data_IF_893412726569
#
_entry.id   IF_893412726569
#
_cell.length_a   1.000
_cell.length_b   1.000
_cell.length_c   1.000
_cell.angle_alpha   90.00
_cell.angle_beta   90.00
_cell.angle_gamma   90.00
#
_symmetry.space_group_name_H-M   'P 1'
#
loop_
_entity.id
_entity.type
_entity.pdbx_description
1 polymer ?
#
# COMPACT_ATOMS: atom_id res chain seq x y z
N UNK A 1 -25.36 -7.67 -25.92
CA UNK A 1 -25.77 -7.82 -24.79
C UNK A 1 -25.26 -6.02 -24.77
N UNK A 2 -26.15 -5.07 -24.04
CA UNK A 2 -25.55 -3.85 -24.17
C UNK A 2 -25.51 -3.53 -22.62
N UNK A 3 -23.68 -3.28 -22.88
CA UNK A 3 -23.75 -2.81 -21.08
C UNK A 3 -23.87 -1.48 -21.33
N UNK A 4 -24.61 -1.03 -19.99
CA UNK A 4 -24.49 0.41 -19.82
C UNK A 4 -23.68 1.01 -18.55
N UNK A 5 -23.24 2.09 -18.72
CA UNK A 5 -22.24 2.68 -17.74
C UNK A 5 -23.11 3.05 -16.32
N UNK A 6 -23.01 2.42 -15.05
CA UNK A 6 -23.37 2.71 -13.85
C UNK A 6 -23.10 4.54 -13.96
N UNK A 7 -23.40 5.43 -13.84
CA UNK A 7 -22.86 6.76 -13.86
C UNK A 7 -22.73 7.19 -11.87
N UNK A 8 -23.22 6.29 -11.43
CA UNK A 8 -23.18 6.72 -9.88
C UNK A 8 -21.70 5.57 -9.28
N UNK A 9 -21.72 4.57 -10.04
CA UNK A 9 -20.13 4.46 -9.58
C UNK A 9 -18.68 4.28 -10.41
N UNK A 10 -19.07 5.15 -11.59
CA UNK A 10 -17.97 5.30 -12.36
C UNK A 10 -17.50 6.68 -12.22
N UNK A 11 -16.38 6.72 -11.84
CA UNK A 11 -15.77 8.00 -12.04
C UNK A 11 -14.59 8.51 -12.93
N UNK A 12 -14.17 9.28 -12.95
CA UNK A 12 -12.81 9.25 -14.22
C UNK A 12 -11.77 10.00 -13.19
N UNK A 13 -10.30 9.67 -13.34
CA UNK A 13 -8.98 10.49 -13.14
C UNK A 13 -8.31 10.31 -13.69
N UNK A 14 -7.18 11.19 -13.99
CA UNK A 14 -6.30 11.55 -14.80
C UNK A 14 -5.20 11.32 -14.07
N UNK A 15 -4.24 10.59 -15.21
CA UNK A 15 -2.75 10.15 -15.06
C UNK A 15 -2.42 10.74 -16.24
N UNK A 16 -0.98 11.70 -16.32
CA UNK A 16 0.01 12.43 -17.27
C UNK A 16 0.31 13.77 -16.95
N UNK A 17 0.92 14.13 -18.18
CA UNK A 17 1.32 15.49 -18.14
C UNK A 17 0.08 16.49 -17.90
N UNK A 18 -0.88 16.20 -18.50
CA UNK A 18 -2.00 17.49 -17.77
C UNK A 18 -3.23 17.04 -17.00
N UNK A 19 -2.42 16.28 -15.83
CA UNK A 19 -3.15 15.72 -14.75
C UNK A 19 -3.65 17.16 -14.18
N UNK A 20 -3.39 18.32 -13.87
CA UNK A 20 -3.08 19.66 -13.44
C UNK A 20 -4.41 20.21 -14.39
N UNK A 21 -4.93 19.88 -15.13
CA UNK A 21 -5.77 21.00 -16.11
C UNK A 21 -7.24 20.71 -15.79
N UNK A 22 -7.93 21.29 -15.92
CA UNK A 22 -9.28 21.21 -15.84
C UNK A 22 -9.79 20.60 -16.72
N UNK A 23 -10.91 19.24 -16.84
CA UNK A 23 -10.85 18.61 -17.95
C UNK A 23 -12.80 19.15 -18.46
N UNK A 24 -13.26 19.23 -19.37
CA UNK A 24 -14.66 18.97 -19.89
C UNK A 24 -14.90 17.83 -19.31
N UNK A 25 -16.62 17.85 -18.94
CA UNK A 25 -17.33 16.59 -18.59
C UNK A 25 -17.51 15.75 -19.65
N UNK A 26 -17.34 14.24 -19.05
CA UNK A 26 -17.66 12.87 -19.86
C UNK A 26 -18.97 13.04 -19.54
N UNK A 27 -20.21 12.91 -20.54
CA UNK A 27 -20.91 12.83 -20.41
C UNK A 27 -21.43 11.24 -20.96
N UNK A 28 -22.34 10.88 -20.57
CA UNK A 28 -23.04 9.73 -21.26
C UNK A 28 -23.92 9.45 -21.83
N UNK A 29 -24.21 8.50 -22.87
CA UNK A 29 -25.22 8.37 -23.97
C UNK A 29 -26.71 8.66 -23.57
N UNK A 30 -26.75 8.73 -21.88
CA UNK A 30 -27.94 9.44 -21.31
C UNK A 30 -28.27 10.67 -20.59
N UNK A 31 -27.14 11.51 -20.83
CA UNK A 31 -26.90 13.03 -20.59
C UNK A 31 -26.33 12.89 -19.59
N UNK A 32 -25.75 12.32 -18.65
CA UNK A 32 -25.53 11.72 -17.63
C UNK A 32 -24.37 12.11 -17.39
N UNK A 33 -23.52 13.28 -16.49
CA UNK A 33 -22.22 14.06 -16.18
C UNK A 33 -21.51 12.70 -15.42
N UNK A 34 -20.07 12.43 -15.84
CA UNK A 34 -19.31 11.95 -14.89
C UNK A 34 -18.28 12.39 -14.05
N UNK A 35 -18.19 12.24 -12.81
CA UNK A 35 -17.41 12.72 -11.67
C UNK A 35 -15.63 12.66 -11.92
N UNK A 36 -15.31 13.92 -12.25
CA UNK A 36 -13.64 13.60 -11.71
C UNK A 36 -13.37 13.73 -10.27
N UNK A 37 -12.63 12.69 -10.53
CA UNK A 37 -12.06 12.52 -9.01
C UNK A 37 -10.62 13.02 -8.83
N UNK A 38 -9.83 12.91 -7.65
CA UNK A 38 -8.35 12.95 -7.70
C UNK A 38 -7.95 11.66 -6.59
N UNK A 39 -8.88 10.38 -5.85
CA UNK A 39 -8.30 9.74 -5.95
C UNK A 39 -9.31 8.78 -6.30
N UNK A 40 -9.24 7.36 -6.77
CA UNK A 40 -10.09 6.29 -7.06
C UNK A 40 -9.35 5.02 -6.38
N UNK A 41 -10.49 3.87 -5.80
CA UNK A 41 -10.20 2.59 -5.08
C UNK A 41 -10.13 1.80 -6.28
N UNK A 42 -9.17 1.29 -6.64
CA UNK A 42 -9.52 -0.01 -7.67
C UNK A 42 -9.01 -1.18 -6.84
N UNK A 43 -9.18 -1.84 -6.80
CA UNK A 43 -8.95 -3.37 -6.13
C UNK A 43 -8.26 -3.35 -4.48
N UNK A 44 -8.78 -2.52 -3.81
CA UNK A 44 -7.91 -2.44 -2.84
C UNK A 44 -6.75 -1.19 -3.06
N UNK A 45 -6.34 -0.93 -4.08
CA UNK A 45 -5.68 0.17 -4.15
C UNK A 45 -6.08 1.02 -4.62
N UNK A 46 -5.77 2.71 -3.65
CA UNK A 46 -6.12 3.43 -4.42
C UNK A 46 -4.88 4.75 -5.19
N UNK A 47 -5.41 4.84 -6.53
CA UNK A 47 -4.79 5.45 -7.53
C UNK A 47 -4.94 6.88 -7.27
N UNK A 48 -4.00 7.55 -7.64
CA UNK A 48 -4.13 9.00 -7.32
C UNK A 48 -4.08 9.73 -8.74
N UNK A 49 -4.63 11.00 -8.72
CA UNK A 49 -4.29 11.53 -9.99
C UNK A 49 -3.02 12.32 -9.95
N UNK A 50 -2.16 11.81 -11.01
CA UNK A 50 -0.70 12.56 -11.15
C UNK A 50 0.00 12.18 -12.01
N UNK A 51 0.93 12.93 -12.26
CA UNK A 51 1.87 13.11 -13.67
C UNK A 51 2.26 11.50 -14.30
N UNK A 52 2.72 10.69 -13.18
CA UNK A 52 2.99 9.46 -13.73
C UNK A 52 2.05 8.66 -12.55
N UNK A 53 1.58 7.19 -13.52
CA UNK A 53 1.16 6.28 -12.68
C UNK A 53 1.04 6.51 -11.08
N UNK A 54 0.82 6.82 -9.94
CA UNK A 54 0.81 6.88 -8.69
C UNK A 54 -0.62 6.17 -7.53
N UNK A 55 0.26 5.40 -6.89
CA UNK A 55 -0.44 4.91 -5.48
C UNK A 55 -0.84 6.09 -4.30
N UNK A 56 -1.24 5.72 -3.54
CA UNK A 56 -1.63 6.37 -2.38
C UNK A 56 -1.43 5.34 -1.25
N UNK A 57 0.05 5.41 -0.70
CA UNK A 57 0.33 4.56 1.02
C UNK A 57 -0.63 4.91 2.22
N UNK A 58 -1.58 6.38 2.01
CA UNK A 58 -1.45 6.95 3.78
C UNK A 58 -2.67 5.76 3.72
N UNK A 59 -3.74 5.62 3.29
CA UNK A 59 -4.73 4.22 3.57
C UNK A 59 -4.17 2.96 4.09
N UNK A 60 -3.20 2.29 3.27
CA UNK A 60 -2.58 1.38 3.49
C UNK A 60 -1.73 1.60 4.81
N UNK A 61 -0.81 2.59 5.37
CA UNK A 61 -0.47 2.98 6.53
C UNK A 61 -1.45 2.35 7.54
N UNK A 62 -2.27 3.94 7.30
CA UNK A 62 -3.72 4.00 8.56
C UNK A 62 -4.11 2.65 9.22
N UNK A 63 -4.18 1.97 7.66
CA UNK A 63 -4.74 0.36 7.98
C UNK A 63 -3.82 -0.64 8.95
N UNK A 64 -2.35 -0.09 8.52
CA UNK A 64 -1.51 -1.22 9.29
C UNK A 64 -0.79 -0.48 10.80
N UNK A 65 -1.23 1.00 10.85
CA UNK A 65 -0.80 1.13 12.57
C UNK A 65 -2.66 0.79 13.23
N UNK A 66 -3.52 0.82 12.94
CA UNK A 66 -4.76 -0.24 12.85
C UNK A 66 -4.45 -1.02 13.48
N UNK A 67 -4.41 -1.91 12.68
CA UNK A 67 -4.20 -3.61 13.01
C UNK A 67 -2.83 -3.80 14.30
N UNK A 68 -1.41 -3.04 13.87
CA UNK A 68 -0.61 -3.41 14.96
C UNK A 68 -0.83 -2.65 16.38
N UNK A 69 -1.62 -1.03 16.43
CA UNK A 69 -2.00 -0.88 17.83
C UNK A 69 -2.76 -2.03 18.21
N UNK A 70 -4.10 -2.55 17.48
CA UNK A 70 -5.04 -3.89 17.86
C UNK A 70 -4.08 -4.78 18.15
N UNK A 71 -3.09 -5.03 18.03
CA UNK A 71 -2.54 -6.47 18.14
C UNK A 71 -1.69 -5.93 19.62
N UNK A 72 -1.26 -4.60 19.90
CA UNK A 72 -0.58 -4.51 21.20
C UNK A 72 -1.66 -4.04 21.98
N UNK A 73 -3.09 -3.76 21.75
CA UNK A 73 -3.91 -3.70 22.56
C UNK A 73 -4.46 -4.71 23.08
N UNK A 74 -4.67 -5.84 22.43
CA UNK A 74 -4.89 -7.18 22.97
C UNK A 74 -4.11 -7.85 23.51
N UNK A 75 -2.98 -8.57 22.66
CA UNK A 75 -1.70 -9.24 23.64
C UNK A 75 -0.52 -8.13 23.81
N UNK A 76 -0.50 -6.88 24.25
CA UNK A 76 0.57 -6.88 23.82
C UNK A 76 1.29 -7.10 25.73
N UNK A 77 0.15 -7.00 26.46
CA UNK A 77 0.59 -6.84 27.95
C UNK A 77 0.74 -8.79 28.72
N UNK A 78 0.08 -9.49 27.97
CA UNK A 78 0.34 -10.86 28.07
C UNK A 78 0.76 -11.74 27.39
N UNK A 79 1.29 -11.63 25.47
CA UNK A 79 1.73 -12.26 24.83
C UNK A 79 3.77 -11.85 25.17
N UNK A 80 4.83 -13.14 24.87
CA UNK A 80 5.85 -13.04 24.30
C UNK A 80 6.00 -12.00 23.34
N UNK A 81 7.07 -11.06 23.47
CA UNK A 81 7.47 -10.47 21.69
C UNK A 81 7.53 -11.51 20.68
N UNK A 82 7.68 -12.44 20.51
CA UNK A 82 7.93 -13.62 19.57
C UNK A 82 6.80 -14.10 19.47
N UNK A 83 5.78 -14.09 20.05
CA UNK A 83 4.16 -14.44 19.70
C UNK A 83 3.60 -13.00 19.08
N UNK A 84 3.87 -11.76 19.64
CA UNK A 84 3.47 -10.26 19.21
C UNK A 84 4.07 -10.28 17.89
N UNK A 85 5.72 -10.52 17.54
CA UNK A 85 6.02 -10.24 15.93
C UNK A 85 5.28 -11.88 15.04
N UNK A 86 4.89 -12.85 15.41
CA UNK A 86 4.47 -13.99 13.97
C UNK A 86 3.02 -13.06 14.17
N UNK A 87 1.64 -12.25 15.05
CA UNK A 87 0.95 -11.96 14.97
C UNK A 87 1.47 -10.69 13.98
N UNK A 88 2.32 -9.97 13.88
CA UNK A 88 2.49 -8.76 13.29
C UNK A 88 3.01 -9.24 11.91
N UNK A 89 3.62 -10.40 11.95
CA UNK A 89 4.07 -10.90 10.19
C UNK A 89 2.83 -11.26 9.32
N UNK A 90 2.09 -12.07 10.10
CA UNK A 90 0.37 -13.00 9.87
C UNK A 90 -0.88 -12.02 9.59
N UNK A 91 -0.37 -10.22 10.25
CA UNK A 91 -1.81 -9.96 10.44
C UNK A 91 -1.39 -8.16 9.56
N UNK A 92 -0.51 -7.73 10.08
CA UNK A 92 -0.09 -6.33 9.93
C UNK A 92 0.72 -6.28 8.88
N UNK A 93 1.79 -6.68 8.00
CA UNK A 93 2.71 -6.79 7.43
C UNK A 93 1.81 -7.04 5.82
N UNK A 94 0.99 -8.07 5.51
CA UNK A 94 0.22 -8.23 4.49
C UNK A 94 -0.79 -7.12 4.70
N UNK A 95 -1.23 -6.57 5.01
CA UNK A 95 -2.17 -5.24 5.38
C UNK A 95 -1.33 -4.13 4.66
N UNK A 96 -0.17 -4.25 5.03
CA UNK A 96 0.80 -2.96 4.02
C UNK A 96 1.35 -2.78 2.92
N UNK A 97 1.63 -4.00 2.68
CA UNK A 97 1.59 -4.89 1.08
C UNK A 97 1.13 -5.19 0.49
N UNK A 98 0.04 -5.24 1.00
CA UNK A 98 -1.23 -5.50 -0.21
C UNK A 98 -1.51 -5.06 -1.53
N UNK A 99 -0.76 -5.92 -3.10
CA UNK A 99 -1.12 -5.26 -4.41
C UNK A 99 0.09 -4.42 -4.65
N UNK A 100 1.51 -4.35 -3.73
CA UNK A 100 2.43 -3.04 -3.82
C UNK A 100 3.21 -3.72 -4.84
N UNK A 101 3.25 -5.03 -5.85
CA UNK A 101 4.13 -5.41 -6.36
C UNK A 101 4.02 -5.86 -7.97
N UNK A 102 2.67 -4.91 -7.72
CA UNK A 102 1.81 -4.48 -8.83
C UNK A 102 2.17 -3.06 -9.44
N UNK A 103 2.90 -1.97 -8.63
CA UNK A 103 3.17 -1.12 -8.71
C UNK A 103 4.54 -0.55 -8.61
N UNK A 104 4.39 0.70 -9.46
CA UNK A 104 5.52 1.34 -9.68
C UNK A 104 5.76 2.20 -8.48
N UNK A 105 7.03 1.64 -7.27
CA UNK A 105 6.84 2.23 -6.24
C UNK A 105 8.33 2.93 -6.16
N UNK A 106 8.56 4.50 -5.79
CA UNK A 106 9.35 5.10 -5.57
C UNK A 106 10.22 4.90 -4.75
N UNK A 107 11.79 5.02 -4.43
CA UNK A 107 12.41 5.42 -3.24
C UNK A 107 11.58 5.99 -1.84
N UNK A 108 11.28 7.08 -2.26
CA UNK A 108 10.74 7.40 -0.90
C UNK A 108 9.54 6.99 -0.31
N UNK A 109 8.94 6.01 -1.65
CA UNK A 109 7.60 5.75 -0.86
C UNK A 109 8.32 4.27 -0.45
N UNK A 110 9.08 3.31 -1.12
CA UNK A 110 9.55 2.05 0.40
C UNK A 110 10.62 2.82 1.26
N UNK A 111 11.19 4.01 1.36
CA UNK A 111 11.67 4.32 2.89
C UNK A 111 10.14 4.96 3.45
N UNK A 112 9.14 5.19 3.07
CA UNK A 112 8.15 5.45 3.94
C UNK A 112 7.69 4.35 4.23
N UNK A 113 7.44 3.41 4.03
CA UNK A 113 6.85 2.09 4.08
C UNK A 113 7.88 1.35 5.05
N UNK A 114 9.19 1.25 4.98
CA UNK A 114 10.60 0.57 6.19
C UNK A 114 10.43 1.38 7.32
N UNK A 115 9.99 2.72 7.18
CA UNK A 115 9.69 3.62 8.32
C UNK A 115 8.69 2.94 9.14
N UNK A 116 7.55 3.07 8.78
CA UNK A 116 6.25 2.40 8.96
C UNK A 116 5.87 0.71 9.69
N UNK A 117 6.97 0.24 9.07
CA UNK A 117 7.86 -1.32 10.10
C UNK A 117 8.70 -0.96 11.04
N UNK A 118 9.30 -0.19 10.79
CA UNK A 118 10.48 -0.30 11.98
C UNK A 118 9.65 0.68 13.16
N UNK A 119 8.78 1.17 13.11
CA UNK A 119 8.46 2.18 13.87
C UNK A 119 7.85 1.26 15.00
N UNK A 120 7.31 0.25 14.56
CA UNK A 120 6.59 -1.38 15.18
C UNK A 120 7.34 -1.79 16.17
N UNK A 121 8.60 -2.00 15.66
CA UNK A 121 9.72 -2.67 16.34
C UNK A 121 10.41 -1.51 17.66
N UNK A 122 10.30 -0.49 17.03
CA UNK A 122 10.62 0.62 17.91
C UNK A 122 9.73 0.71 19.41
N UNK A 123 8.27 0.45 19.10
CA UNK A 123 7.22 0.44 20.15
C UNK A 123 7.54 -0.80 20.81
N UNK A 124 7.68 -1.80 20.21
CA UNK A 124 7.86 -3.33 20.82
C UNK A 124 8.95 -3.29 21.50
N UNK A 125 10.18 -3.17 21.58
CA UNK A 125 11.55 -3.23 22.22
C UNK A 125 11.82 -1.72 22.74
N UNK A 126 10.62 -0.78 22.79
CA UNK A 126 10.98 0.70 24.14
C UNK A 126 11.88 1.26 23.41
N UNK A 127 12.50 1.71 22.20
CA UNK A 127 13.56 2.00 21.86
C UNK A 127 13.20 2.86 20.87
N UNK A 128 13.96 3.97 21.05
CA UNK A 128 14.36 4.75 19.72
C UNK A 128 15.21 4.62 18.66
N UNK A 129 16.33 3.90 19.10
CA UNK A 129 17.46 3.76 17.95
C UNK A 129 17.21 2.86 17.12
N UNK A 130 17.72 3.31 16.21
CA UNK A 130 16.96 2.50 14.53
C UNK A 130 18.39 1.13 14.54
N UNK A 131 19.57 1.75 15.23
CA UNK A 131 20.05 0.83 14.68
C UNK A 131 20.26 -0.64 16.17
N UNK A 132 19.53 -0.36 17.20
CA UNK A 132 19.11 -1.73 18.08
C UNK A 132 18.04 -2.43 17.33
N UNK A 133 16.98 -1.59 16.52
CA UNK A 133 15.95 -2.13 15.83
C UNK A 133 16.82 -3.15 14.55
N UNK A 134 17.33 -2.79 13.79
CA UNK A 134 18.81 -3.65 12.59
C UNK A 134 18.82 -4.53 13.13
N UNK A 135 19.65 -4.44 14.39
CA UNK A 135 20.20 -5.53 14.88
C UNK A 135 19.18 -6.81 15.48
N UNK A 136 18.12 -6.44 15.93
CA UNK A 136 16.84 -7.50 16.55
C UNK A 136 16.17 -7.54 14.96
N UNK A 137 16.14 -7.09 13.97
CA UNK A 137 15.33 -7.87 12.73
C UNK A 137 16.59 -8.84 12.18
N UNK A 138 17.66 -8.86 12.43
CA UNK A 138 18.87 -9.46 11.71
C UNK A 138 18.94 -10.60 12.51
N UNK A 139 18.73 -10.20 13.72
CA UNK A 139 19.00 -11.78 14.77
C UNK A 139 18.02 -12.45 14.60
N UNK A 140 16.55 -12.07 14.51
CA UNK A 140 15.25 -12.45 14.53
C UNK A 140 14.87 -12.96 12.79
N UNK A 141 15.76 -12.91 11.55
CA UNK A 141 15.91 -12.90 10.16
C UNK A 141 14.66 -12.36 9.53
N UNK A 142 14.27 -11.08 10.50
CA UNK A 142 12.69 -10.27 9.01
C UNK A 142 13.72 -9.61 8.49
N UNK A 143 13.52 -9.23 7.53
CA UNK A 143 13.43 -9.01 6.09
C UNK A 143 12.49 -7.23 6.26
N UNK A 144 12.95 -6.24 6.06
CA UNK A 144 12.25 -4.95 5.53
C UNK A 144 11.04 -5.26 4.38
N UNK A 145 10.22 -4.47 4.58
CA UNK A 145 9.24 -4.36 3.33
C UNK A 145 9.83 -4.36 2.00
N UNK A 146 10.33 -3.33 2.16
CA UNK A 146 11.48 -3.22 0.77
C UNK A 146 11.98 -4.03 -0.04
N UNK A 147 12.48 -4.72 0.51
CA UNK A 147 13.48 -6.35 0.40
C UNK A 147 12.38 -7.27 0.17
N UNK A 148 11.42 -7.35 1.00
CA UNK A 148 10.43 -8.35 0.83
C UNK A 148 9.50 -7.99 -0.73
N UNK A 149 9.17 -6.75 -1.02
CA UNK A 149 8.17 -6.08 -1.99
C UNK A 149 9.76 -5.96 -3.55
N UNK A 150 10.85 -6.23 -3.34
CA UNK A 150 11.52 -6.33 -4.24
C UNK A 150 11.56 -7.56 -4.65
N UNK A 151 11.98 -8.75 -4.16
CA UNK A 151 11.67 -10.15 -3.94
C UNK A 151 10.29 -10.29 -5.10
N UNK A 152 8.86 -9.99 -4.65
CA UNK A 152 7.82 -10.20 -5.11
C UNK A 152 7.42 -9.68 -6.22
N UNK A 153 8.15 -8.44 -6.67
CA UNK A 153 8.16 -7.46 -8.15
C UNK A 153 8.54 -8.51 -9.09
N UNK A 154 9.55 -9.09 -8.89
CA UNK A 154 10.71 -9.79 -9.54
C UNK A 154 9.86 -11.11 -9.95
N UNK A 155 9.18 -11.52 -9.02
CA UNK A 155 8.25 -12.91 -9.41
C UNK A 155 7.11 -12.39 -9.90
N UNK A 156 6.17 -10.97 -10.15
CA UNK A 156 5.41 -10.88 -10.35
C UNK A 156 5.29 -10.61 -12.29
N UNK A 157 6.69 -9.89 -12.65
CA UNK A 157 7.14 -9.27 -13.84
C UNK A 157 7.56 -10.94 -14.67
N UNK A 158 8.09 -11.70 -13.60
CA UNK A 158 8.88 -12.96 -14.15
C UNK A 158 7.05 -13.85 -14.99
N UNK A 159 6.27 -13.89 -13.84
CA UNK A 159 4.67 -14.49 -14.21
C UNK A 159 3.94 -13.55 -15.30
N UNK A 160 3.72 -12.76 -15.36
CA UNK A 160 3.37 -11.49 -16.11
C UNK A 160 3.52 -11.05 -17.47
N UNK A 161 5.38 -10.86 -17.35
CA UNK A 161 5.88 -10.88 -18.01
C UNK A 161 5.90 -11.21 -19.56
N UNK A 162 6.09 -12.56 -19.40
CA UNK A 162 5.81 -13.40 -20.37
C UNK A 162 4.37 -13.61 -21.22
N UNK A 163 3.34 -12.94 -20.84
CA UNK A 163 1.91 -12.54 -21.72
C UNK A 163 2.14 -11.01 -22.42
N UNK A 164 3.31 -10.75 -22.57
CA UNK A 164 3.46 -9.34 -22.70
C UNK A 164 4.48 -9.06 -24.00
N UNK A 165 4.95 -10.14 -24.59
CA UNK A 165 5.47 -10.18 -25.88
C UNK A 165 4.71 -10.70 -27.58
#
# INVERSE_FOLDING_TARGET
>A
MDMVINAKKTFCLRVGRRASVICANIVTLNGIALQWSDELRYLGVYIVRSFRFKISLDKPKRSFYRAANSVFGKVGHVASEEVIIQLFNSKCVPVLLYALEACSLSKSDLCSIDFAFNRFFMKLFRTNNIEIVKNIQSYLGISLPSVVLGNRSVKFELSFGLFAR
#
